data_IF_784189541626
#
_entry.id   IF_784189541626
#
_cell.length_a   1.000
_cell.length_b   1.000
_cell.length_c   1.000
_cell.angle_alpha   90.00
_cell.angle_beta   90.00
_cell.angle_gamma   90.00
#
_symmetry.space_group_name_H-M   'P 1'
#
loop_
_entity.id
_entity.type
_entity.pdbx_description
1 polymer ?
#
# COMPACT_ATOMS: atom_id res chain seq x y z
N UNK A 1 -53.81 -49.81 -27.62
CA UNK A 1 -52.66 -49.04 -26.90
C UNK A 1 -52.34 -48.45 -27.01
N UNK A 2 -52.54 -47.11 -27.07
CA UNK A 2 -52.30 -45.73 -26.77
C UNK A 2 -52.35 -44.64 -25.70
N UNK A 3 -52.32 -45.66 -24.78
CA UNK A 3 -52.67 -44.08 -23.63
C UNK A 3 -51.11 -44.53 -23.08
N UNK A 4 -50.16 -45.30 -23.16
CA UNK A 4 -48.87 -44.57 -22.43
C UNK A 4 -47.79 -44.22 -23.25
N UNK A 5 -47.90 -43.31 -24.14
CA UNK A 5 -47.41 -42.85 -25.06
C UNK A 5 -46.98 -40.94 -24.90
N UNK A 6 -48.51 -40.67 -24.29
CA UNK A 6 -48.97 -39.41 -23.87
C UNK A 6 -47.93 -39.26 -22.50
N UNK A 7 -48.18 -39.86 -21.45
CA UNK A 7 -47.58 -39.54 -19.99
C UNK A 7 -45.79 -39.56 -19.91
N UNK A 8 -45.37 -39.80 -21.27
CA UNK A 8 -43.43 -40.04 -20.93
C UNK A 8 -43.19 -38.89 -21.76
N UNK A 9 -44.38 -38.07 -22.79
CA UNK A 9 -44.12 -36.37 -23.49
C UNK A 9 -44.25 -35.70 -22.03
N UNK A 10 -45.31 -35.35 -21.77
CA UNK A 10 -45.15 -34.60 -19.80
C UNK A 10 -44.23 -34.57 -19.57
N UNK A 11 -43.51 -35.89 -18.76
CA UNK A 11 -43.02 -36.32 -17.99
C UNK A 11 -41.54 -35.32 -18.43
N UNK A 12 -41.22 -36.03 -19.68
CA UNK A 12 -39.72 -35.32 -20.36
C UNK A 12 -39.97 -34.11 -20.32
N UNK A 13 -40.88 -33.31 -20.53
CA UNK A 13 -40.62 -31.66 -20.77
C UNK A 13 -40.89 -31.32 -19.31
N UNK A 14 -41.57 -31.24 -18.46
CA UNK A 14 -41.58 -31.17 -17.07
C UNK A 14 -39.93 -31.78 -16.59
N UNK A 15 -38.89 -32.50 -16.78
CA UNK A 15 -37.62 -32.86 -16.25
C UNK A 15 -36.70 -31.76 -16.67
N UNK A 16 -37.43 -31.58 -18.07
CA UNK A 16 -36.41 -30.58 -18.79
C UNK A 16 -36.52 -29.30 -18.53
N UNK A 17 -37.87 -28.72 -18.33
CA UNK A 17 -37.92 -27.55 -17.77
C UNK A 17 -37.56 -27.52 -16.36
N UNK A 18 -37.51 -28.39 -15.09
CA UNK A 18 -37.11 -28.62 -14.08
C UNK A 18 -35.57 -28.43 -14.13
N UNK A 19 -34.71 -28.99 -14.87
CA UNK A 19 -33.15 -29.35 -14.97
C UNK A 19 -32.70 -27.78 -15.86
N UNK A 20 -33.80 -26.93 -16.74
CA UNK A 20 -33.11 -25.48 -17.30
C UNK A 20 -33.13 -24.74 -15.83
N UNK A 21 -34.35 -24.76 -14.98
CA UNK A 21 -34.21 -23.93 -13.83
C UNK A 21 -33.08 -24.00 -12.93
N UNK A 22 -32.32 -25.39 -12.91
CA UNK A 22 -31.92 -26.13 -11.55
C UNK A 22 -30.19 -25.65 -11.97
N UNK A 23 -30.10 -25.34 -13.87
CA UNK A 23 -28.74 -24.69 -14.50
C UNK A 23 -28.76 -23.24 -14.33
N UNK A 24 -30.15 -22.48 -14.46
CA UNK A 24 -30.54 -20.94 -14.15
C UNK A 24 -30.09 -20.58 -12.44
N UNK A 25 -30.68 -21.41 -12.13
CA UNK A 25 -30.47 -20.99 -10.42
C UNK A 25 -28.89 -21.77 -10.07
N UNK A 26 -28.32 -22.22 -10.15
CA UNK A 26 -26.51 -22.74 -10.52
C UNK A 26 -25.73 -21.08 -10.45
N UNK A 27 -26.21 -21.11 -12.20
CA UNK A 27 -25.60 -19.86 -12.81
C UNK A 27 -25.92 -18.86 -12.03
N UNK A 28 -27.03 -18.59 -11.59
CA UNK A 28 -27.53 -16.95 -11.06
C UNK A 28 -26.50 -17.21 -9.18
N UNK A 29 -26.61 -18.10 -8.64
CA UNK A 29 -25.94 -18.68 -7.15
C UNK A 29 -24.54 -18.61 -7.66
N UNK A 30 -23.59 -19.28 -8.79
CA UNK A 30 -22.51 -18.93 -9.12
C UNK A 30 -22.42 -17.48 -9.05
N UNK A 31 -23.03 -16.59 -10.07
CA UNK A 31 -22.43 -15.22 -10.18
C UNK A 31 -22.82 -14.27 -9.18
N UNK A 32 -23.98 -14.73 -7.60
CA UNK A 32 -23.72 -14.19 -6.69
C UNK A 32 -22.16 -14.17 -5.86
N UNK A 33 -21.17 -15.11 -6.45
CA UNK A 33 -20.06 -15.50 -5.48
C UNK A 33 -18.74 -15.21 -6.70
N UNK A 34 -18.56 -15.12 -7.47
CA UNK A 34 -17.58 -14.40 -8.43
C UNK A 34 -17.89 -14.16 -9.56
N UNK A 35 -18.44 -12.58 -9.79
CA UNK A 35 -17.76 -11.42 -11.04
C UNK A 35 -16.36 -11.31 -10.16
N UNK A 36 -14.91 -11.87 -10.70
CA UNK A 36 -13.85 -11.29 -10.83
C UNK A 36 -13.49 -10.45 -11.36
N UNK A 37 -13.67 -8.82 -10.98
CA UNK A 37 -13.93 -7.73 -11.62
C UNK A 37 -12.62 -7.78 -12.21
N UNK A 38 -12.86 -7.45 -13.72
CA UNK A 38 -11.70 -7.63 -14.33
C UNK A 38 -10.69 -6.91 -14.53
N UNK A 39 -10.56 -6.02 -13.09
CA UNK A 39 -9.56 -4.90 -12.71
C UNK A 39 -8.87 -5.61 -11.36
N UNK A 40 -8.98 -7.21 -10.85
CA UNK A 40 -8.13 -7.67 -10.30
C UNK A 40 -8.85 -7.48 -8.61
N UNK A 41 -9.77 -6.98 -8.75
CA UNK A 41 -10.43 -6.24 -7.18
C UNK A 41 -11.17 -7.76 -6.77
N UNK A 42 -10.90 -8.17 -5.76
CA UNK A 42 -11.70 -9.40 -5.62
C UNK A 42 -13.08 -9.07 -4.68
N UNK A 43 -14.25 -9.71 -4.94
CA UNK A 43 -15.15 -9.81 -4.43
C UNK A 43 -15.43 -9.50 -3.32
N UNK A 44 -14.51 -9.68 -1.90
CA UNK A 44 -14.65 -8.95 -0.59
C UNK A 44 -13.73 -7.74 -0.46
N UNK A 45 -12.69 -7.39 -1.59
CA UNK A 45 -12.13 -6.39 -1.64
C UNK A 45 -13.22 -4.69 -1.60
N UNK A 46 -12.78 -4.23 -1.09
CA UNK A 46 -13.69 -2.54 -0.77
C UNK A 46 -13.76 -2.45 -2.30
N UNK A 47 -15.52 -2.27 -2.80
CA UNK A 47 -15.54 -2.29 -4.22
C UNK A 47 -15.52 -0.65 -4.99
N UNK A 48 -15.20 0.18 -3.60
CA UNK A 48 -14.66 1.53 -3.82
C UNK A 48 -13.29 2.17 -3.65
N UNK A 49 -12.73 0.58 -3.32
CA UNK A 49 -11.12 0.64 -2.92
C UNK A 49 -9.81 0.47 -4.11
N UNK A 50 -9.05 0.68 -3.84
CA UNK A 50 -7.64 0.42 -4.95
C UNK A 50 -7.92 -0.50 -5.27
N UNK A 51 -7.50 -1.01 -6.75
CA UNK A 51 -7.49 -2.61 -6.94
C UNK A 51 -5.75 -2.89 -7.44
N UNK A 52 -5.45 -4.01 -7.49
CA UNK A 52 -3.85 -4.41 -7.88
C UNK A 52 -3.65 -3.75 -8.87
N UNK A 53 -4.40 -3.86 -10.12
CA UNK A 53 -4.44 -3.08 -11.16
C UNK A 53 -3.90 -1.20 -10.89
N UNK A 54 -4.76 -1.07 -10.35
CA UNK A 54 -4.30 0.52 -9.82
C UNK A 54 -3.40 0.84 -9.37
N UNK A 55 -2.80 -0.17 -8.36
CA UNK A 55 -1.47 -0.33 -7.37
C UNK A 55 -0.49 -0.33 -8.57
N UNK A 56 -0.54 -1.53 -9.61
CA UNK A 56 0.24 -1.92 -10.51
C UNK A 56 0.90 -0.74 -11.11
N UNK A 57 0.15 0.26 -11.64
CA UNK A 57 -0.02 1.24 -12.11
C UNK A 57 0.86 2.76 -11.33
N UNK A 58 0.35 2.76 -10.43
CA UNK A 58 0.55 3.85 -9.35
C UNK A 58 1.84 4.01 -8.81
N UNK A 59 2.47 2.70 -8.34
CA UNK A 59 3.70 2.50 -7.94
C UNK A 59 4.87 3.00 -8.92
N UNK A 60 5.15 2.69 -10.10
CA UNK A 60 6.24 3.38 -11.07
C UNK A 60 6.00 5.21 -10.83
N UNK A 61 4.66 5.71 -11.23
CA UNK A 61 4.62 7.05 -10.92
C UNK A 61 4.75 7.49 -9.47
N UNK A 62 4.37 6.89 -8.73
CA UNK A 62 5.13 7.03 -7.20
C UNK A 62 6.62 7.28 -6.97
N UNK A 63 6.93 6.52 -7.64
CA UNK A 63 8.54 6.00 -7.39
C UNK A 63 9.24 7.03 -8.32
N UNK A 64 8.87 7.41 -9.07
CA UNK A 64 9.14 8.94 -10.10
C UNK A 64 9.12 9.73 -9.92
N UNK A 65 8.22 9.90 -8.91
CA UNK A 65 7.40 11.39 -8.23
C UNK A 65 8.39 11.65 -7.03
N UNK A 66 9.02 10.81 -6.00
CA UNK A 66 9.92 10.72 -5.22
C UNK A 66 11.61 10.69 -5.66
N UNK A 67 11.87 10.14 -6.91
CA UNK A 67 13.18 10.27 -7.04
C UNK A 67 13.44 11.30 -7.67
N UNK A 68 12.51 12.12 -8.00
CA UNK A 68 13.32 13.68 -8.58
C UNK A 68 13.32 14.91 -7.63
N UNK A 69 12.61 14.63 -6.29
CA UNK A 69 13.33 15.35 -5.21
C UNK A 69 14.22 15.86 -4.87
N UNK A 70 14.56 17.07 -4.56
CA UNK A 70 16.03 17.49 -3.36
C UNK A 70 16.44 16.01 -2.54
N UNK A 71 15.77 15.89 -1.75
CA UNK A 71 15.78 14.42 -0.64
C UNK A 71 17.00 13.68 -1.65
N UNK A 72 15.93 13.00 -2.77
CA UNK A 72 16.93 12.19 -3.66
C UNK A 72 18.30 12.43 -4.05
N UNK A 73 18.42 13.17 -4.39
CA UNK A 73 19.88 14.18 -4.73
C UNK A 73 20.53 14.44 -3.80
N UNK A 74 20.19 14.20 -2.69
CA UNK A 74 21.28 14.80 -1.08
C UNK A 74 21.46 13.23 -0.48
N UNK A 75 20.93 12.17 -1.33
CA UNK A 75 21.32 10.48 -1.14
C UNK A 75 20.21 9.85 -0.23
N UNK A 76 19.22 10.48 -0.03
CA UNK A 76 17.93 9.11 0.55
C UNK A 76 17.93 8.48 -0.46
N UNK A 77 16.85 7.58 -0.11
CA UNK A 77 17.07 6.22 -0.80
C UNK A 77 15.06 6.07 -0.70
N UNK A 78 14.78 6.13 -1.65
CA UNK A 78 13.18 5.39 -1.37
C UNK A 78 12.85 4.40 -2.25
N UNK A 79 11.78 3.64 -1.82
CA UNK A 79 11.44 2.49 -1.76
C UNK A 79 10.22 2.44 -2.41
N UNK A 80 9.15 2.23 -3.44
CA UNK A 80 7.70 2.66 -3.49
C UNK A 80 7.32 1.28 -3.95
N UNK A 81 6.31 0.48 -2.74
CA UNK A 81 5.99 -0.98 -3.63
C UNK A 81 4.05 -0.88 -3.35
N UNK A 82 3.55 -1.73 -3.90
CA UNK A 82 1.63 -2.02 -3.21
C UNK A 82 2.05 -2.86 -2.60
N UNK A 83 1.18 -2.51 -1.85
CA UNK A 83 0.47 -3.00 -0.18
C UNK A 83 -0.68 -3.24 0.24
N UNK A 84 -1.01 -4.55 0.78
CA UNK A 84 -2.52 -4.77 1.25
C UNK A 84 -2.15 -5.31 2.82
N UNK A 85 -3.11 -4.25 3.41
CA UNK A 85 -3.28 -4.77 5.12
C UNK A 85 -4.56 -5.49 5.12
N UNK A 86 -4.75 -6.15 6.67
CA UNK A 86 -5.66 -6.47 6.57
C UNK A 86 -6.94 -7.60 6.09
N UNK A 87 -6.23 -8.43 5.37
CA UNK A 87 -6.52 -9.57 4.57
C UNK A 87 -7.96 -10.21 5.25
N UNK A 88 -8.37 -10.86 6.31
CA UNK A 88 -9.26 -10.83 6.80
C UNK A 88 -10.44 -10.16 6.63
N UNK A 89 -10.98 -9.39 5.55
CA UNK A 89 -11.67 -8.25 5.36
C UNK A 89 -11.93 -7.77 4.04
N UNK A 90 -12.21 -6.18 3.96
CA UNK A 90 -11.82 -5.78 2.84
C UNK A 90 -10.32 -5.33 2.69
N UNK A 91 -9.45 -5.45 1.99
CA UNK A 91 -7.88 -5.58 1.89
C UNK A 91 -8.22 -4.09 1.62
N UNK A 92 -7.46 -3.18 2.17
CA UNK A 92 -6.90 -2.14 2.17
C UNK A 92 -5.31 -2.02 1.21
N UNK A 93 -5.90 -1.99 0.11
CA UNK A 93 -4.87 -2.28 -0.70
C UNK A 93 -4.41 -0.44 -1.02
N UNK A 94 -3.18 -0.30 -0.98
CA UNK A 94 -2.19 1.26 -0.97
C UNK A 94 -1.32 1.06 -1.57
N UNK A 95 -0.50 2.30 -1.74
CA UNK A 95 0.88 2.35 -2.20
C UNK A 95 1.55 2.96 -0.94
N UNK A 96 3.14 1.81 -0.31
CA UNK A 96 3.94 1.99 0.68
C UNK A 96 4.81 2.90 -0.01
N UNK A 97 5.31 4.18 0.70
CA UNK A 97 6.39 5.02 0.14
C UNK A 97 7.46 4.51 1.60
N UNK A 98 8.54 4.26 1.44
CA UNK A 98 9.85 3.89 2.74
C UNK A 98 10.72 4.69 2.15
N UNK A 99 10.87 5.99 3.29
CA UNK A 99 12.32 6.88 3.19
C UNK A 99 13.28 6.12 3.45
N UNK A 100 14.53 5.80 2.69
CA UNK A 100 15.67 4.41 3.22
C UNK A 100 16.96 6.12 3.69
N UNK A 101 17.27 5.78 4.89
CA UNK A 101 18.87 6.27 5.40
C UNK A 101 19.76 6.28 4.29
N UNK A 102 20.40 7.06 3.97
CA UNK A 102 21.95 6.91 3.16
C UNK A 102 22.62 5.80 3.84
N UNK A 103 23.29 4.41 2.67
CA UNK A 103 23.74 3.79 3.19
C UNK A 103 26.16 4.63 2.97
N UNK A 104 25.63 4.78 4.35
CA UNK A 104 27.68 5.48 4.41
C UNK A 104 28.10 4.44 4.51
N UNK A 105 28.31 3.66 4.60
CA UNK A 105 29.13 2.48 4.92
C UNK A 105 30.61 2.75 5.67
N UNK A 106 31.55 3.65 4.67
CA UNK A 106 32.62 4.99 5.07
C UNK A 106 32.84 4.97 6.34
N UNK A 107 31.10 6.05 6.44
CA UNK A 107 31.50 6.20 7.97
C UNK A 107 32.00 5.40 9.26
N UNK A 108 31.68 4.00 9.27
CA UNK A 108 31.45 3.03 10.16
C UNK A 108 33.05 1.94 9.49
N UNK A 109 33.63 2.60 8.66
CA UNK A 109 34.92 1.59 8.64
C UNK A 109 35.84 1.83 9.84
N UNK A 110 35.54 2.08 10.80
CA UNK A 110 36.34 1.98 12.08
C UNK A 110 35.83 1.78 13.48
N UNK A 111 34.61 1.26 13.30
CA UNK A 111 33.66 1.13 13.85
C UNK A 111 33.84 -1.11 14.39
N UNK A 112 34.18 -1.05 15.91
CA UNK A 112 34.56 -2.33 16.19
C UNK A 112 33.18 -3.30 15.56
N UNK A 113 32.94 -4.27 15.32
CA UNK A 113 31.75 -5.36 14.69
C UNK A 113 31.56 -5.89 15.86
N UNK A 114 32.25 -6.22 17.64
CA UNK A 114 31.77 -6.73 18.56
C UNK A 114 30.87 -5.98 19.53
N UNK A 115 30.58 -4.73 19.59
CA UNK A 115 30.00 -3.29 19.79
C UNK A 115 29.26 -2.75 18.86
N UNK A 116 29.68 -2.65 17.59
CA UNK A 116 28.49 -2.32 17.08
C UNK A 116 27.39 -2.54 16.52
N UNK A 117 26.09 -1.79 16.95
CA UNK A 117 24.63 -2.09 16.87
C UNK A 117 24.09 -1.13 15.30
N UNK A 118 23.15 -1.75 14.98
CA UNK A 118 21.94 -0.77 13.99
C UNK A 118 22.23 0.33 14.44
N UNK A 119 22.53 1.84 13.58
CA UNK A 119 22.55 3.32 14.26
C UNK A 119 21.22 3.66 13.70
N UNK A 120 20.38 4.71 14.90
CA UNK A 120 18.92 5.22 14.25
C UNK A 120 19.26 6.33 13.96
N UNK A 121 18.82 6.34 12.52
CA UNK A 121 19.03 8.28 11.68
C UNK A 121 17.82 8.50 11.45
N UNK A 122 17.66 9.91 12.22
CA UNK A 122 16.13 10.77 12.46
C UNK A 122 16.25 10.95 10.85
N UNK A 123 15.36 11.08 10.03
CA UNK A 123 14.74 11.32 8.68
C UNK A 123 14.82 13.20 8.85
N UNK A 124 15.25 13.83 8.44
CA UNK A 124 15.07 15.11 8.70
C UNK A 124 13.33 15.78 7.86
N UNK A 125 13.31 16.81 8.83
CA UNK A 125 11.62 17.70 8.29
C UNK A 125 11.87 17.93 7.18
N UNK A 126 13.05 18.01 6.10
CA UNK A 126 12.69 18.62 4.86
C UNK A 126 12.64 17.23 4.18
N UNK A 127 13.11 16.60 4.22
CA UNK A 127 13.21 15.23 3.44
C UNK A 127 11.61 14.75 3.56
N UNK A 128 11.11 14.74 4.94
CA UNK A 128 9.49 14.06 5.08
C UNK A 128 8.81 15.21 4.39
N UNK A 129 8.88 16.18 4.37
CA UNK A 129 8.04 17.31 3.48
C UNK A 129 7.77 17.18 2.42
N UNK A 130 9.41 17.16 1.50
CA UNK A 130 9.33 16.77 -0.16
C UNK A 130 8.65 15.89 -0.10
N UNK A 131 8.72 14.61 0.55
CA UNK A 131 8.48 13.27 0.36
C UNK A 131 6.75 13.10 0.31
N UNK A 132 6.42 14.14 1.14
CA UNK A 132 4.46 13.94 1.24
C UNK A 132 4.74 14.58 0.01
N UNK A 133 4.73 15.88 -0.15
CA UNK A 133 4.36 17.12 -1.57
C UNK A 133 4.39 16.16 -2.60
N UNK A 134 5.58 15.19 -2.83
CA UNK A 134 5.75 14.71 -4.19
C UNK A 134 4.91 13.62 -4.10
N UNK A 135 4.73 12.68 -2.79
CA UNK A 135 3.90 11.51 -2.74
C UNK A 135 2.01 11.90 -3.09
N UNK A 136 1.56 13.09 -2.23
CA UNK A 136 0.39 13.59 -2.30
C UNK A 136 -0.10 13.43 -3.93
N UNK A 137 0.92 14.60 -4.59
CA UNK A 137 0.23 14.38 -6.30
C UNK A 137 0.17 13.65 -7.05
N UNK A 138 0.98 12.72 -6.52
CA UNK A 138 1.45 11.71 -7.34
C UNK A 138 0.19 10.54 -7.43
N UNK A 139 -0.38 10.20 -5.73
CA UNK A 139 -1.19 9.43 -5.57
C UNK A 139 -2.43 9.93 -5.58
N UNK A 140 -2.95 11.55 -5.77
CA UNK A 140 -3.93 11.86 -6.36
C UNK A 140 -3.93 11.43 -8.06
N UNK A 141 -2.91 12.00 -8.84
CA UNK A 141 -3.04 11.56 -10.18
C UNK A 141 -3.28 10.16 -10.35
N UNK A 142 -3.10 9.45 -9.80
CA UNK A 142 -3.17 7.73 -10.23
C UNK A 142 -4.38 7.36 -9.03
N UNK A 143 -5.15 8.16 -8.38
CA UNK A 143 -6.33 7.71 -7.52
C UNK A 143 -6.17 6.55 -6.35
N UNK A 144 -5.10 6.47 -5.47
CA UNK A 144 -4.89 5.48 -4.69
C UNK A 144 -4.03 6.35 -3.88
N UNK A 145 -4.77 5.62 -2.32
CA UNK A 145 -3.99 6.44 -0.94
C UNK A 145 -2.70 5.90 -0.84
N UNK A 146 -1.90 6.63 -0.37
CA UNK A 146 -0.55 6.76 -0.32
C UNK A 146 -0.08 6.44 1.35
N UNK A 147 1.01 5.57 1.70
CA UNK A 147 1.49 5.94 2.89
C UNK A 147 2.94 5.89 2.86
N UNK A 148 3.37 6.99 3.78
CA UNK A 148 4.72 7.41 3.74
C UNK A 148 5.22 6.42 5.54
N UNK A 149 6.70 5.94 5.17
CA UNK A 149 7.11 5.42 6.56
C UNK A 149 8.93 5.68 6.17
N UNK A 150 9.38 5.45 7.46
CA UNK A 150 10.86 5.38 7.22
C UNK A 150 11.18 3.52 7.41
N UNK A 151 12.15 3.58 6.43
CA UNK A 151 12.89 1.56 6.78
C UNK A 151 14.47 1.89 6.89
N UNK A 152 14.72 0.90 6.57
CA UNK A 152 15.88 0.61 6.80
C UNK A 152 16.68 1.00 5.97
N UNK A 153 17.96 1.49 5.83
CA UNK A 153 18.81 1.17 4.55
C UNK A 153 19.30 0.34 4.13
N UNK A 154 20.23 -0.01 2.76
CA UNK A 154 20.78 -1.12 2.37
C UNK A 154 21.76 -1.85 3.47
N UNK A 155 21.49 -3.42 3.70
CA UNK A 155 22.50 -3.49 4.53
C UNK A 155 24.26 -3.53 4.03
N UNK A 156 24.94 -3.41 5.01
CA UNK A 156 26.54 -3.36 4.76
C UNK A 156 27.22 -3.94 5.74
N UNK A 157 28.34 -4.68 5.54
CA UNK A 157 29.37 -5.67 6.30
C UNK A 157 30.42 -4.46 6.67
N UNK A 158 30.71 -4.60 7.88
CA UNK A 158 31.91 -4.16 8.73
C UNK A 158 33.29 -4.67 8.34
N UNK A 159 34.36 -4.24 8.00
CA UNK A 159 35.40 -4.93 7.92
C UNK A 159 35.69 -5.87 9.06
N UNK A 160 36.24 -7.00 8.37
CA UNK A 160 36.49 -8.27 9.37
C UNK A 160 35.20 -8.61 10.13
N UNK A 161 33.78 -8.41 10.29
CA UNK A 161 32.83 -9.06 10.28
C UNK A 161 32.28 -10.07 9.26
N UNK A 162 31.44 -11.13 9.57
CA UNK A 162 30.23 -11.82 8.60
C UNK A 162 28.88 -11.24 9.09
N UNK A 163 28.42 -9.88 9.85
CA UNK A 163 27.48 -9.45 10.37
C UNK A 163 26.98 -8.79 9.27
N UNK A 164 25.70 -8.91 8.46
CA UNK A 164 25.26 -7.78 7.89
C UNK A 164 24.79 -6.64 9.50
N UNK A 165 24.60 -5.35 8.64
CA UNK A 165 24.42 -4.37 9.73
C UNK A 165 23.82 -2.83 8.62
N UNK A 166 22.93 -2.09 9.19
CA UNK A 166 21.70 -1.51 8.40
C UNK A 166 21.56 -0.18 9.32
N UNK A 167 21.29 0.77 8.78
CA UNK A 167 20.54 1.92 10.09
C UNK A 167 19.57 1.70 9.36
N UNK A 168 18.49 2.17 10.92
CA UNK A 168 17.29 2.37 11.25
C UNK A 168 16.40 4.00 10.76
N UNK A 169 15.92 4.11 9.63
CA UNK A 169 15.34 5.49 9.78
C UNK A 169 13.89 5.43 10.91
N UNK A 170 13.85 6.84 11.24
CA UNK A 170 13.01 7.32 12.14
C UNK A 170 12.49 8.24 11.80
N UNK A 171 10.59 8.42 11.78
CA UNK A 171 10.33 9.53 11.33
C UNK A 171 9.80 10.27 12.48
N UNK A 172 10.23 9.96 13.71
CA UNK A 172 9.38 10.52 15.05
C UNK A 172 9.66 12.13 15.33
N UNK A 173 10.86 12.61 15.02
CA UNK A 173 11.46 13.55 15.13
C UNK A 173 10.51 14.50 13.94
N UNK A 174 10.55 14.54 12.60
CA UNK A 174 10.44 14.59 11.22
C UNK A 174 8.63 15.09 11.53
N UNK A 175 8.05 14.08 12.04
CA UNK A 175 6.27 14.38 12.54
C UNK A 175 6.35 15.25 13.53
N UNK A 176 6.79 15.38 14.60
CA UNK A 176 6.76 15.98 15.46
C UNK A 176 6.95 17.65 14.98
N UNK A 177 8.06 17.64 13.98
CA UNK A 177 8.19 19.46 13.82
C UNK A 177 7.63 19.23 12.85
N UNK A 178 6.95 18.69 12.06
CA UNK A 178 6.12 18.74 10.74
C UNK A 178 4.45 19.21 11.15
N UNK A 179 4.55 18.09 12.13
CA UNK A 179 2.84 18.01 12.76
C UNK A 179 2.40 18.10 14.53
N UNK A 180 3.26 19.56 14.75
CA UNK A 180 2.99 19.31 16.49
C UNK A 180 1.90 19.33 17.25
N UNK A 181 0.59 19.62 16.45
CA UNK A 181 -0.55 19.28 17.15
C UNK A 181 -1.50 17.77 16.56
N UNK A 182 -0.81 16.82 15.61
CA UNK A 182 -1.38 16.09 15.60
C UNK A 182 -1.17 14.60 16.29
N UNK A 183 -1.91 13.74 16.23
CA UNK A 183 -2.31 13.09 17.47
C UNK A 183 -2.25 11.38 16.98
N UNK A 184 -1.40 10.29 17.05
CA UNK A 184 -1.27 8.89 16.13
C UNK A 184 -2.53 8.54 16.57
N UNK A 185 -3.18 8.04 15.54
CA UNK A 185 -4.68 7.54 15.13
C UNK A 185 -5.72 8.20 15.10
N UNK A 186 -5.54 9.63 15.09
CA UNK A 186 -6.67 10.71 14.75
C UNK A 186 -6.76 10.85 13.37
N UNK A 187 -8.12 10.37 12.75
CA UNK A 187 -8.02 10.54 11.50
C UNK A 187 -8.57 11.98 11.08
N UNK A 188 -7.40 12.64 10.42
CA UNK A 188 -8.17 13.82 9.30
C UNK A 188 -8.28 13.37 8.10
N UNK A 189 -8.96 13.91 7.43
CA UNK A 189 -9.66 13.49 6.09
C UNK A 189 -8.70 13.92 5.00
N UNK A 190 -7.80 14.66 4.71
CA UNK A 190 -6.72 14.74 3.46
C UNK A 190 -5.80 13.42 4.32
N UNK A 191 -5.57 13.67 5.97
CA UNK A 191 -4.01 12.78 6.22
C UNK A 191 -4.53 12.41 7.62
N UNK A 192 -3.50 11.38 7.92
CA UNK A 192 -3.39 11.28 9.77
C UNK A 192 -1.86 10.33 9.39
N UNK A 193 -1.61 10.42 11.10
CA UNK A 193 -0.43 9.50 11.36
C UNK A 193 -1.08 8.34 12.08
N UNK A 194 -0.30 7.49 11.07
CA UNK A 194 -0.50 6.04 12.41
C UNK A 194 0.57 5.44 12.45
N UNK A 195 0.27 4.08 13.84
CA UNK A 195 1.52 3.77 14.04
C UNK A 195 1.10 1.79 13.02
N UNK A 196 2.32 1.59 12.95
CA UNK A 196 1.93 0.36 12.09
C UNK A 196 3.17 -0.82 13.15
N UNK A 197 2.52 -1.72 13.15
CA UNK A 197 3.50 -2.72 13.93
C UNK A 197 5.09 -3.27 13.08
N UNK A 198 4.01 -2.90 11.12
CA UNK A 198 5.58 -3.89 10.44
C UNK A 198 6.31 -2.46 10.34
N UNK A 199 6.14 -1.59 10.14
CA UNK A 199 6.72 -0.25 9.72
C UNK A 199 6.81 0.50 10.75
N UNK A 200 5.89 0.52 11.62
CA UNK A 200 6.09 1.75 12.61
C UNK A 200 5.64 3.35 12.43
N UNK A 201 6.23 3.99 12.38
CA UNK A 201 5.42 5.68 12.62
C UNK A 201 4.87 5.78 10.92
N UNK A 202 4.39 6.00 10.28
CA UNK A 202 3.65 6.73 9.06
C UNK A 202 2.90 7.90 9.04
N UNK A 203 3.21 8.23 8.14
CA UNK A 203 2.31 9.46 7.64
C UNK A 203 0.97 8.54 6.16
N UNK A 204 -0.45 8.49 6.51
CA UNK A 204 -1.20 7.82 5.73
C UNK A 204 -2.01 9.38 4.81
N UNK A 205 -1.11 9.03 3.41
CA UNK A 205 -2.67 10.49 2.65
C UNK A 205 -3.78 9.98 1.91
N UNK A 206 -4.73 10.62 2.18
CA UNK A 206 -6.08 9.96 1.41
C UNK A 206 -6.37 10.42 -0.16
N UNK A 207 -5.03 10.55 -0.77
CA UNK A 207 -5.06 10.70 -2.05
C UNK A 207 -6.02 10.22 -2.47
N UNK A 208 -6.64 9.20 -2.91
CA UNK A 208 -7.81 8.56 -2.90
C UNK A 208 -9.04 9.14 -3.85
N UNK A 209 -9.70 9.67 -2.11
CA UNK A 209 -10.72 10.43 -2.19
C UNK A 209 -10.82 11.24 -2.02
N UNK A 210 -9.62 12.53 -1.15
CA UNK A 210 -9.20 13.51 -1.26
C UNK A 210 -7.96 14.27 -2.50
N UNK A 211 -8.67 15.52 -2.67
CA UNK A 211 -8.29 15.75 -3.80
C UNK A 211 -7.16 17.02 -3.03
N UNK A 212 -6.42 17.80 -3.50
CA UNK A 212 -5.30 18.94 -2.85
C UNK A 212 -5.25 18.29 -1.56
N UNK A 213 -4.42 17.61 -0.81
CA UNK A 213 -3.46 17.15 -0.52
C UNK A 213 -2.77 17.67 0.04
N UNK A 214 -2.01 17.97 -0.69
CA UNK A 214 -0.59 18.81 -0.65
C UNK A 214 -0.78 19.79 0.02
N UNK A 215 -2.18 21.07 -0.47
CA UNK A 215 -2.48 21.62 0.32
C UNK A 215 -2.54 21.88 1.64
N UNK A 216 -3.51 20.13 1.90
CA UNK A 216 -3.88 20.12 3.22
C UNK A 216 -2.83 20.16 4.65
N UNK A 217 -1.48 19.43 3.77
CA UNK A 217 -0.47 19.18 4.65
C UNK A 217 0.13 20.18 4.81
N UNK A 218 -0.17 21.59 4.30
CA UNK A 218 0.33 23.06 4.60
C UNK A 218 2.05 22.83 4.28
N UNK A 219 2.67 22.45 3.51
CA UNK A 219 3.94 21.73 3.09
C UNK A 219 4.27 22.60 2.21
N UNK A 220 3.53 23.57 0.94
CA UNK A 220 3.41 24.28 -0.03
C UNK A 220 3.90 25.59 0.17
#
# INVERSE_FOLDING_TARGET
>A
MYVLSQERRTRSRRALAAAALTVLAALVLTACFVVPLSDGRSPFDDPNGTSFAELEEAVPLVQAAVDTTAAAEAGWGFRVTGESENCEGACNLHVLVEILPPSNADEFAQADPATFSNPTQQVPADVLAQTLVATADAGESASVNVRVSASWSDAFTLPGSSVEYYREGSLADAISELFPDASIGTHGEAYWIADSPVHGLQVVLNTRDVSDVSEALGLG
#
